data_IF_479947657409
#
_entry.id   IF_479947657409
#
_cell.length_a   1.000
_cell.length_b   1.000
_cell.length_c   1.000
_cell.angle_alpha   90.00
_cell.angle_beta   90.00
_cell.angle_gamma   90.00
#
_symmetry.space_group_name_H-M   'P 1'
#
loop_
_entity.id
_entity.type
_entity.pdbx_description
1 polymer ?
#
# COMPACT_ATOMS: atom_id res chain seq x y z
N UNK A 1 7.25 13.44 -12.14
CA UNK A 1 7.69 12.14 -11.32
C UNK A 1 6.54 10.94 -12.29
N UNK A 2 7.25 9.91 -13.13
CA UNK A 2 6.47 9.14 -13.62
C UNK A 2 6.04 7.92 -13.90
N UNK A 3 7.16 7.86 -12.47
CA UNK A 3 7.44 6.08 -11.87
C UNK A 3 6.78 5.65 -11.18
N UNK A 4 5.76 4.17 -11.40
CA UNK A 4 5.68 3.64 -9.92
C UNK A 4 6.19 3.18 -8.68
N UNK A 5 7.55 3.03 -9.51
CA UNK A 5 8.57 2.39 -8.92
C UNK A 5 9.17 3.53 -7.89
N UNK A 6 9.07 4.74 -8.17
CA UNK A 6 9.58 5.65 -7.54
C UNK A 6 8.76 5.94 -6.64
N UNK A 7 7.28 6.19 -6.59
CA UNK A 7 5.95 6.27 -6.21
C UNK A 7 6.20 4.94 -4.66
N UNK A 8 6.18 3.76 -5.19
CA UNK A 8 6.30 3.10 -4.08
C UNK A 8 7.57 3.10 -3.36
N UNK A 9 8.85 3.34 -3.77
CA UNK A 9 10.10 4.18 -2.87
C UNK A 9 9.62 5.35 -1.90
N UNK A 10 8.85 5.97 -2.45
CA UNK A 10 8.45 7.06 -2.03
C UNK A 10 7.52 7.08 -0.71
N UNK A 11 6.77 6.25 -0.80
CA UNK A 11 5.25 5.51 0.63
C UNK A 11 6.54 4.50 1.49
N UNK A 12 7.15 3.64 1.08
CA UNK A 12 8.12 3.24 1.98
C UNK A 12 9.23 4.01 2.41
N UNK A 13 9.72 5.01 2.27
CA UNK A 13 10.42 6.20 3.06
C UNK A 13 9.49 6.99 4.33
N UNK A 14 8.35 7.32 3.39
CA UNK A 14 7.22 8.21 4.01
C UNK A 14 6.80 7.04 5.62
N UNK A 15 7.00 5.18 5.61
CA UNK A 15 6.69 4.85 6.36
C UNK A 15 7.74 4.84 7.19
N UNK A 16 8.69 4.48 6.70
CA UNK A 16 9.74 4.31 7.89
C UNK A 16 10.01 3.09 8.38
N UNK A 17 10.50 2.65 9.39
CA UNK A 17 10.51 1.23 9.85
C UNK A 17 11.21 0.44 8.93
N UNK A 18 11.75 0.50 8.67
CA UNK A 18 12.39 -1.06 7.77
C UNK A 18 11.64 -1.46 6.60
N UNK A 19 10.53 -0.41 6.36
CA UNK A 19 9.93 -0.24 5.10
C UNK A 19 10.64 -1.06 3.77
N UNK A 20 10.02 -2.44 3.00
CA UNK A 20 10.62 -2.50 1.95
C UNK A 20 9.90 -2.26 0.93
N UNK A 21 10.28 -2.29 -0.82
CA UNK A 21 9.75 -2.36 -1.74
C UNK A 21 9.75 -4.00 -2.33
N UNK A 22 8.93 -4.60 -2.91
CA UNK A 22 8.69 -5.85 -3.56
C UNK A 22 8.10 -5.71 -4.61
N UNK A 23 8.55 -6.50 -5.66
CA UNK A 23 7.78 -6.67 -7.11
C UNK A 23 6.80 -8.08 -7.17
N UNK A 24 7.67 -9.17 -5.87
CA UNK A 24 7.16 -9.97 -5.60
C UNK A 24 6.88 -10.42 -4.81
N UNK A 25 5.60 -9.91 -4.04
CA UNK A 25 5.50 -10.64 -2.99
C UNK A 25 4.92 -11.54 -1.96
N UNK A 26 5.81 -12.57 -1.61
CA UNK A 26 5.20 -13.31 -0.68
C UNK A 26 5.53 -12.66 0.71
N UNK A 27 3.91 -12.84 0.81
CA UNK A 27 3.24 -12.53 1.93
C UNK A 27 3.59 -13.81 3.09
N UNK A 28 4.76 -14.28 3.44
CA UNK A 28 5.24 -15.07 4.42
C UNK A 28 6.79 -14.40 4.85
N UNK A 29 5.95 -14.53 6.47
CA UNK A 29 7.37 -14.30 7.49
C UNK A 29 8.30 -15.29 7.90
N UNK A 30 8.32 -16.52 7.31
CA UNK A 30 9.38 -17.85 7.79
C UNK A 30 9.86 -17.69 8.56
N UNK A 31 8.77 -17.60 9.58
CA UNK A 31 9.70 -17.69 10.96
C UNK A 31 9.68 -16.04 11.45
N UNK A 32 9.77 -15.25 10.99
CA UNK A 32 10.62 -13.94 11.49
C UNK A 32 9.11 -13.46 12.51
N UNK A 33 9.95 -13.10 13.76
CA UNK A 33 8.65 -12.52 14.83
C UNK A 33 8.31 -11.16 14.81
N UNK A 34 8.99 -10.57 14.46
CA UNK A 34 9.36 -8.85 13.90
C UNK A 34 8.00 -8.54 12.91
N UNK A 35 7.69 -7.37 13.19
CA UNK A 35 6.59 -6.88 12.04
C UNK A 35 7.15 -6.34 11.10
N UNK A 36 6.68 -6.77 9.76
CA UNK A 36 7.45 -6.04 8.44
C UNK A 36 6.89 -5.54 7.76
N UNK A 37 6.86 -4.43 7.10
CA UNK A 37 6.01 -3.69 5.88
C UNK A 37 6.83 -3.95 4.86
N UNK A 38 5.81 -3.98 4.06
CA UNK A 38 6.32 -4.08 2.36
C UNK A 38 5.09 -3.46 1.49
N UNK A 39 6.26 -2.72 0.08
CA UNK A 39 5.27 -1.50 -0.07
C UNK A 39 5.45 -2.61 -1.76
N UNK A 40 4.20 -2.78 -2.10
CA UNK A 40 3.89 -3.33 -3.48
C UNK A 40 3.35 -2.37 -4.92
N UNK A 41 4.25 -2.36 -5.48
CA UNK A 41 3.46 -1.50 -6.92
C UNK A 41 2.62 -2.32 -7.55
N UNK A 42 1.59 -2.09 -7.61
CA UNK A 42 0.41 -2.72 -8.31
C UNK A 42 0.21 -2.04 -9.65
N UNK A 43 0.13 -0.92 -10.31
CA UNK A 43 0.02 -0.32 -11.62
C UNK A 43 -0.48 0.38 -11.79
N UNK A 44 -0.49 0.88 -12.73
CA UNK A 44 -0.89 2.44 -13.30
C UNK A 44 -2.60 1.91 -14.25
N UNK A 45 -3.46 2.90 -13.84
CA UNK A 45 -4.73 2.88 -14.96
C UNK A 45 -4.65 4.66 -15.62
N UNK A 46 -4.85 4.61 -16.84
CA UNK A 46 -5.17 5.90 -17.33
C UNK A 46 -6.32 5.96 -18.03
N UNK A 47 -6.80 7.35 -17.66
CA UNK A 47 -7.59 7.48 -19.19
C UNK A 47 -8.18 9.19 -19.12
N UNK A 48 -8.99 9.24 -20.16
CA UNK A 48 -9.52 10.66 -20.48
C UNK A 48 -9.81 11.34 -19.40
N UNK A 49 -9.45 12.35 -18.64
CA UNK A 49 -10.34 13.29 -17.60
C UNK A 49 -11.36 14.65 -18.13
N UNK A 50 -10.41 14.85 -19.66
CA UNK A 50 -11.41 15.86 -20.04
C UNK A 50 -10.44 16.60 -21.33
N UNK A 51 -11.01 17.19 -22.03
CA UNK A 51 -9.99 17.72 -23.70
C UNK A 51 -9.06 17.51 -23.24
N UNK A 52 -8.20 17.22 -24.12
CA UNK A 52 -6.75 17.50 -23.86
C UNK A 52 -5.78 17.44 -22.45
N UNK A 53 -6.29 16.34 -21.57
CA UNK A 53 -6.23 16.36 -20.13
C UNK A 53 -5.83 14.46 -20.04
N UNK A 54 -5.12 14.18 -19.31
CA UNK A 54 -4.71 12.87 -19.08
C UNK A 54 -5.03 12.94 -17.59
N UNK A 55 -5.95 11.66 -17.09
CA UNK A 55 -5.95 11.39 -15.53
C UNK A 55 -5.12 9.60 -14.89
N UNK A 56 -4.54 10.04 -14.51
CA UNK A 56 -3.47 8.69 -13.71
C UNK A 56 -3.88 8.09 -12.71
N UNK A 57 -3.74 7.03 -12.79
CA UNK A 57 -4.04 6.67 -11.15
C UNK A 57 -2.63 5.37 -10.74
N UNK A 58 -2.19 5.52 -10.21
CA UNK A 58 -1.25 4.80 -9.39
C UNK A 58 -2.08 3.88 -7.95
N UNK A 59 -1.62 2.90 -8.30
CA UNK A 59 -2.23 2.18 -6.95
C UNK A 59 -1.11 1.34 -6.67
N UNK A 60 -0.68 1.61 -4.89
CA UNK A 60 0.25 1.13 -4.22
C UNK A 60 -0.19 0.10 -3.25
N UNK A 61 0.00 -1.01 -2.96
CA UNK A 61 -0.37 -1.82 -1.55
C UNK A 61 0.49 -1.69 -0.33
N UNK A 62 0.17 -1.63 0.66
CA UNK A 62 1.37 -1.48 1.61
C UNK A 62 1.05 -3.11 2.71
N UNK A 63 1.34 -4.14 3.20
CA UNK A 63 1.25 -4.98 3.84
C UNK A 63 2.00 -5.10 5.13
N UNK A 64 1.16 -5.51 5.65
CA UNK A 64 1.64 -5.69 7.45
C UNK A 64 1.47 -6.65 7.70
N UNK A 65 2.64 -7.40 7.79
CA UNK A 65 2.97 -8.72 8.23
C UNK A 65 3.08 -9.10 10.17
N UNK A 66 2.99 -10.04 10.47
CA UNK A 66 3.48 -10.30 11.92
C UNK A 66 3.12 -11.37 12.30
N UNK A 67 3.84 -12.40 12.78
CA UNK A 67 3.63 -13.67 13.44
C UNK A 67 2.72 -12.87 14.54
N UNK A 68 1.90 -14.31 14.72
CA UNK A 68 0.87 -13.21 16.04
C UNK A 68 -0.81 -14.34 16.20
N UNK A 69 -1.04 -14.05 17.47
CA UNK A 69 -2.27 -14.96 17.88
C UNK A 69 -3.19 -14.08 17.67
N UNK A 70 -5.15 -14.98 17.85
CA UNK A 70 -6.14 -13.78 17.84
C UNK A 70 -6.08 -12.64 18.55
N UNK A 71 -5.27 -13.00 19.49
CA UNK A 71 -5.62 -11.85 20.54
C UNK A 71 -4.89 -10.42 19.58
N UNK A 72 -3.96 -10.56 19.24
CA UNK A 72 -3.05 -9.17 18.73
C UNK A 72 -4.14 -8.65 17.84
N UNK A 73 -4.56 -9.41 17.00
CA UNK A 73 -5.62 -9.29 15.73
C UNK A 73 -6.30 -7.60 15.79
N UNK A 74 -7.35 -7.34 16.67
CA UNK A 74 -7.78 -6.16 16.95
C UNK A 74 -6.74 -4.65 16.62
N UNK A 75 -5.68 -4.77 17.36
CA UNK A 75 -4.56 -3.66 17.28
C UNK A 75 -3.78 -3.80 16.05
N UNK A 76 -3.88 -4.89 15.19
CA UNK A 76 -2.83 -4.79 13.90
C UNK A 76 -4.11 -4.27 12.93
N UNK A 77 -5.37 -4.62 13.16
CA UNK A 77 -6.46 -4.22 11.90
C UNK A 77 -6.33 -2.27 12.43
N UNK A 78 -5.79 -2.14 13.55
CA UNK A 78 -6.29 -0.62 14.01
C UNK A 78 -5.36 -0.18 13.49
N UNK A 79 -3.65 -0.72 13.54
CA UNK A 79 -2.39 -0.36 13.33
C UNK A 79 -2.38 0.22 11.21
N UNK A 80 -3.17 -0.91 10.80
CA UNK A 80 -3.22 -1.43 9.08
C UNK A 80 -4.05 0.13 8.92
N UNK A 81 -5.68 0.41 9.35
CA UNK A 81 -6.22 1.59 9.20
C UNK A 81 -5.83 3.21 9.51
N UNK A 82 -4.97 2.50 10.57
CA UNK A 82 -3.84 4.30 10.94
C UNK A 82 -2.95 4.13 10.18
N UNK A 83 -2.26 3.24 9.23
CA UNK A 83 -1.21 3.64 8.13
C UNK A 83 -2.06 4.14 7.15
N UNK A 84 -3.07 2.88 6.70
CA UNK A 84 -3.83 4.11 5.30
C UNK A 84 -4.15 5.49 5.27
N UNK A 85 -4.93 5.94 6.76
CA UNK A 85 -5.66 7.13 6.77
C UNK A 85 -4.46 8.12 6.73
N UNK A 86 -3.26 7.73 7.07
CA UNK A 86 -2.39 8.95 7.66
C UNK A 86 -1.59 8.99 6.16
N UNK A 87 -2.06 8.21 4.96
CA UNK A 87 -1.86 8.86 3.27
C UNK A 87 -2.88 9.50 2.90
N UNK A 88 -3.98 9.30 3.71
CA UNK A 88 -5.05 10.31 2.67
C UNK A 88 -5.07 11.69 2.30
N UNK A 89 -4.94 12.17 1.14
CA UNK A 89 -4.98 14.01 1.01
C UNK A 89 -3.30 13.73 1.14
N UNK A 90 -2.29 12.89 1.63
CA UNK A 90 -0.91 13.08 1.81
C UNK A 90 -0.18 12.98 -0.09
N UNK A 91 0.75 13.93 -0.32
CA UNK A 91 1.53 13.94 -1.41
C UNK A 91 2.67 13.33 -1.15
N UNK A 92 3.25 12.20 -1.89
CA UNK A 92 4.18 11.82 -2.11
C UNK A 92 4.79 11.65 -3.47
N UNK A 93 5.67 11.73 -3.79
CA UNK A 93 6.55 12.46 -4.95
C UNK A 93 5.81 13.20 -6.01
N UNK A 94 5.10 14.31 -5.95
CA UNK A 94 4.31 15.30 -6.01
C UNK A 94 3.09 14.38 -6.54
N UNK A 95 2.41 13.54 -5.97
CA UNK A 95 1.29 12.51 -6.23
C UNK A 95 0.33 12.88 -4.92
N UNK A 96 -1.12 12.67 -4.94
CA UNK A 96 -1.99 13.60 -4.25
C UNK A 96 -2.56 12.27 -3.85
N UNK A 97 -2.43 11.02 -2.29
CA UNK A 97 -3.51 10.32 -2.26
C UNK A 97 -4.76 10.32 -2.20
N UNK A 98 -5.80 9.64 -2.92
CA UNK A 98 -6.89 10.16 -2.97
C UNK A 98 -8.25 9.21 -2.42
N UNK A 99 -7.66 8.09 -2.46
CA UNK A 99 -8.19 6.51 -1.99
C UNK A 99 -7.13 5.80 -1.20
N UNK A 100 -8.04 5.18 -0.40
CA UNK A 100 -7.38 3.97 0.75
C UNK A 100 -8.45 3.01 0.75
N UNK A 101 -8.70 1.92 0.19
CA UNK A 101 -8.97 0.59 0.53
C UNK A 101 -8.13 -0.53 1.15
N UNK A 102 -9.30 -1.00 2.33
CA UNK A 102 -8.77 -2.06 3.60
C UNK A 102 -9.33 -3.21 3.27
N UNK A 103 -9.93 -4.13 2.06
CA UNK A 103 -10.74 -5.08 1.67
C UNK A 103 -9.76 -6.27 1.20
N UNK A 104 -9.62 -7.28 2.26
CA UNK A 104 -10.12 -7.27 3.46
C UNK A 104 -9.00 -6.85 4.26
N UNK A 105 -9.52 -6.18 5.55
CA UNK A 105 -8.75 -5.78 6.46
C UNK A 105 -7.38 -6.76 6.65
N UNK A 106 -7.71 -7.77 6.73
CA UNK A 106 -6.57 -8.86 6.83
C UNK A 106 -7.39 -10.25 6.41
N UNK A 107 -5.68 -11.23 5.85
CA UNK A 107 -6.25 -12.67 5.79
C UNK A 107 -6.64 -13.65 6.58
N UNK A 108 -7.77 -14.43 6.78
CA UNK A 108 -7.90 -15.17 8.03
C UNK A 108 -7.39 -16.59 7.83
N UNK A 109 -6.92 -16.66 6.61
CA UNK A 109 -6.52 -18.13 6.09
C UNK A 109 -5.03 -18.10 6.39
N UNK A 110 -4.42 -16.89 6.64
CA UNK A 110 -2.95 -16.83 6.58
C UNK A 110 -2.73 -16.93 8.47
N UNK A 111 -3.76 -15.96 8.98
CA UNK A 111 -3.91 -16.40 10.37
C UNK A 111 -4.00 -18.07 10.83
N UNK A 112 -5.00 -18.32 10.19
CA UNK A 112 -5.31 -19.94 10.72
C UNK A 112 -3.72 -20.83 10.50
N UNK A 113 -3.30 -20.49 9.38
CA UNK A 113 -2.37 -21.48 8.36
C UNK A 113 -0.73 -21.39 9.23
N UNK A 114 -1.12 -19.92 9.27
CA UNK A 114 0.21 -19.47 9.67
C UNK A 114 0.88 -18.88 10.62
N UNK A 115 -0.12 -19.13 11.55
CA UNK A 115 0.00 -17.51 12.85
C UNK A 115 0.24 -16.15 12.19
N UNK A 116 -0.22 -15.85 11.28
CA UNK A 116 0.81 -14.59 10.86
C UNK A 116 -0.47 -13.56 10.58
N UNK A 117 -0.66 -12.69 10.88
CA UNK A 117 -1.65 -11.07 10.79
C UNK A 117 -0.91 -10.93 9.17
N UNK A 118 -1.28 -10.47 8.02
CA UNK A 118 -1.41 -9.99 7.24
C UNK A 118 -2.47 -9.13 6.42
N UNK A 119 -1.80 -8.20 6.52
CA UNK A 119 -3.23 -7.29 6.69
C UNK A 119 -2.71 -6.03 4.87
N UNK A 120 -3.70 -5.68 4.13
CA UNK A 120 -2.91 -5.40 3.33
C UNK A 120 -4.24 -3.85 2.73
N UNK A 121 -3.19 -2.86 2.65
CA UNK A 121 -4.22 -1.34 2.19
C UNK A 121 -3.51 -0.80 1.03
N UNK A 122 -4.62 -0.94 0.16
CA UNK A 122 -4.18 -0.12 -1.18
C UNK A 122 -4.46 1.21 -1.06
N UNK A 123 -3.55 2.33 -1.57
CA UNK A 123 -3.66 3.73 -1.97
C UNK A 123 -3.59 3.59 -3.35
N UNK A 124 -4.54 4.70 -3.51
CA UNK A 124 -4.62 5.44 -5.40
C UNK A 124 -3.99 6.80 -4.87
N UNK A 125 -3.12 7.28 -5.82
CA UNK A 125 -2.86 8.08 -6.08
C UNK A 125 -2.91 9.02 -7.32
N UNK A 126 -3.26 10.07 -7.56
CA UNK A 126 -3.80 10.61 -8.64
C UNK A 126 -3.19 11.87 -9.30
N UNK A 127 -3.00 12.14 -10.19
CA UNK A 127 -2.63 13.11 -10.78
C UNK A 127 -2.93 13.51 -12.35
N UNK A 128 -3.02 14.59 -12.51
CA UNK A 128 -4.05 14.99 -13.96
C UNK A 128 -3.18 16.05 -14.66
N UNK A 129 -2.56 15.56 -15.81
CA UNK A 129 -1.65 16.15 -16.45
C UNK A 129 -2.45 16.34 -18.02
N UNK A 130 -1.73 17.78 -18.83
CA UNK A 130 -2.13 18.08 -20.14
C UNK A 130 -1.54 16.57 -20.89
N UNK A 131 -2.30 16.21 -21.82
CA UNK A 131 -1.85 15.28 -22.91
C UNK A 131 -0.52 16.48 -24.05
N UNK A 132 0.73 15.44 -24.59
CA UNK A 132 1.17 16.62 -25.16
C UNK A 132 0.73 16.31 -26.80
N UNK A 133 0.50 17.46 -27.48
CA UNK A 133 0.19 17.98 -28.90
C UNK A 133 0.56 17.18 -29.77
#
# INVERSE_FOLDING_TARGET
>A
MDDIIELAEGVAESLGEGAEVSFAPEFDLKGLKTKKLVVVPVGIESKPNARDYLEDRYKVQIGLLKKCTEDDVPELVREVVRIGRSFLQKYVCGLRCMKTEYVPHFSPEHLRERRQFTGVVELTFLTVHRTEP
#
